data_IF_359476739256
#
_entry.id   IF_359476739256
#
_cell.length_a   1.000
_cell.length_b   1.000
_cell.length_c   1.000
_cell.angle_alpha   90.00
_cell.angle_beta   90.00
_cell.angle_gamma   90.00
#
_symmetry.space_group_name_H-M   'P 1'
#
loop_
_entity.id
_entity.type
_entity.pdbx_description
1 polymer ?
#
# COMPACT_ATOMS: atom_id res chain seq x y z
N UNK A 1 42.58 3.66 -35.63
CA UNK A 1 40.66 4.12 -35.88
C UNK A 1 40.55 3.15 -33.88
N UNK A 2 40.07 4.35 -33.47
CA UNK A 2 39.25 4.18 -31.94
C UNK A 2 37.86 4.21 -32.44
N UNK A 3 37.40 2.95 -32.37
CA UNK A 3 35.87 2.46 -31.99
C UNK A 3 35.19 3.49 -30.86
N UNK A 4 34.44 4.22 -30.82
CA UNK A 4 33.80 4.52 -29.77
C UNK A 4 32.31 3.19 -29.62
N UNK A 5 33.01 2.59 -28.22
CA UNK A 5 31.91 1.39 -27.80
C UNK A 5 30.98 2.70 -27.34
N UNK A 6 29.12 2.98 -28.26
CA UNK A 6 28.05 3.47 -27.53
C UNK A 6 27.75 2.71 -26.23
N UNK A 7 28.26 2.38 -24.73
CA UNK A 7 27.26 2.10 -23.85
C UNK A 7 25.75 2.68 -23.93
N UNK A 8 24.87 1.83 -24.39
CA UNK A 8 23.70 2.27 -24.57
C UNK A 8 23.10 1.90 -22.88
N UNK A 9 23.17 2.84 -21.72
CA UNK A 9 22.41 2.89 -20.51
C UNK A 9 20.97 2.58 -20.77
N UNK A 10 20.86 1.77 -20.65
CA UNK A 10 19.30 1.35 -20.66
C UNK A 10 18.68 1.39 -19.22
N UNK A 11 18.61 2.63 -18.24
CA UNK A 11 17.71 2.65 -17.23
C UNK A 11 17.04 1.49 -16.55
N UNK A 12 17.19 1.07 -15.98
CA UNK A 12 15.82 0.34 -15.50
C UNK A 12 14.99 0.88 -14.97
N UNK A 13 14.13 1.56 -15.38
CA UNK A 13 12.88 2.21 -14.16
C UNK A 13 12.48 1.48 -13.48
N UNK A 14 13.28 1.33 -12.21
CA UNK A 14 12.33 0.42 -11.44
C UNK A 14 10.67 1.43 -10.52
N UNK A 15 9.65 0.68 -10.66
CA UNK A 15 8.37 1.37 -10.52
C UNK A 15 8.81 2.21 -9.15
N UNK A 16 8.80 3.47 -9.05
CA UNK A 16 9.10 4.02 -7.41
C UNK A 16 7.33 5.54 -7.90
N UNK A 17 6.47 4.85 -6.87
CA UNK A 17 5.53 5.80 -7.27
C UNK A 17 5.19 6.22 -5.96
N UNK A 18 4.90 7.78 -5.63
CA UNK A 18 4.44 8.72 -4.29
C UNK A 18 3.41 9.52 -4.80
N UNK A 19 2.69 9.45 -3.62
CA UNK A 19 1.09 10.82 -3.85
C UNK A 19 0.86 11.53 -2.63
N UNK A 20 0.55 12.48 -2.63
CA UNK A 20 -0.08 13.24 -1.85
C UNK A 20 -1.42 13.93 -1.34
N UNK A 21 -2.40 14.10 -0.79
CA UNK A 21 -3.23 14.78 -0.45
C UNK A 21 -2.95 16.08 0.69
N UNK A 22 -3.47 17.32 0.13
CA UNK A 22 -3.81 17.87 1.85
C UNK A 22 -5.02 17.65 1.87
N UNK A 23 -5.80 17.99 3.75
CA UNK A 23 -6.80 17.74 4.46
C UNK A 23 -7.27 18.91 4.30
N UNK A 24 -8.72 19.27 4.15
CA UNK A 24 -8.88 20.57 4.41
C UNK A 24 -9.83 20.31 5.66
N UNK A 25 -10.29 21.77 6.72
CA UNK A 25 -11.32 22.17 7.37
C UNK A 25 -12.63 22.43 6.18
N UNK A 26 -13.21 22.94 7.02
CA UNK A 26 -14.81 23.88 6.64
C UNK A 26 -14.32 24.98 5.95
N UNK A 27 -13.49 25.80 6.48
CA UNK A 27 -12.69 26.74 6.35
C UNK A 27 -12.02 26.59 5.09
N UNK A 28 -11.69 25.73 4.39
CA UNK A 28 -10.66 25.44 3.24
C UNK A 28 -9.38 25.54 3.87
N UNK A 29 -8.69 25.80 4.85
CA UNK A 29 -7.51 25.49 5.62
C UNK A 29 -6.93 24.08 5.95
N UNK A 30 -5.74 24.51 5.19
CA UNK A 30 -5.08 22.70 5.34
C UNK A 30 -4.70 22.48 6.88
N UNK A 31 -5.13 21.68 7.13
CA UNK A 31 -5.07 21.31 8.60
C UNK A 31 -4.28 19.43 8.76
N UNK A 32 -3.78 18.75 7.64
CA UNK A 32 -3.21 17.84 7.39
C UNK A 32 -2.73 16.98 6.30
N UNK A 33 -2.61 15.80 6.42
CA UNK A 33 -1.83 15.51 4.73
C UNK A 33 -2.14 13.73 4.86
N UNK A 34 -2.35 13.09 3.10
CA UNK A 34 -2.67 11.94 3.42
C UNK A 34 -1.56 11.60 2.50
N UNK A 35 0.21 10.73 2.78
CA UNK A 35 0.92 10.65 1.54
C UNK A 35 1.18 8.87 1.59
N UNK A 36 1.44 8.68 0.19
CA UNK A 36 2.01 6.84 0.36
C UNK A 36 3.34 7.21 -0.65
N UNK A 37 3.96 6.32 -0.38
CA UNK A 37 5.04 6.12 -1.35
C UNK A 37 5.26 3.93 -1.29
N UNK A 38 5.78 3.90 -2.48
CA UNK A 38 5.54 2.42 -2.79
C UNK A 38 6.75 2.68 -3.68
N UNK A 39 7.99 2.18 -3.19
CA UNK A 39 9.21 1.74 -4.24
C UNK A 39 9.48 0.29 -4.43
N UNK A 40 10.03 0.14 -5.54
CA UNK A 40 10.36 -1.36 -5.98
C UNK A 40 9.42 -2.31 -6.37
N UNK A 41 8.37 -1.79 -6.36
CA UNK A 41 7.44 -2.49 -7.06
C UNK A 41 7.11 -2.23 -8.88
N UNK A 42 7.50 -2.96 -9.71
CA UNK A 42 7.44 -3.09 -10.96
C UNK A 42 6.13 -2.74 -11.79
N UNK A 43 4.92 -3.78 -10.83
CA UNK A 43 3.75 -3.07 -11.02
C UNK A 43 2.65 -2.95 -10.40
N UNK A 44 1.97 -1.99 -10.69
CA UNK A 44 1.15 -1.39 -9.75
C UNK A 44 1.26 -0.27 -8.79
N UNK A 45 2.36 0.39 -8.74
CA UNK A 45 2.62 1.00 -7.56
C UNK A 45 1.63 2.09 -7.58
N UNK A 46 1.51 2.88 -8.83
CA UNK A 46 1.02 4.26 -8.83
C UNK A 46 -0.37 3.43 -8.49
N UNK A 47 -0.95 2.91 -8.69
CA UNK A 47 -2.66 1.78 -8.27
C UNK A 47 -2.20 1.65 -6.73
N UNK A 48 -1.09 1.19 -6.09
CA UNK A 48 -0.74 1.14 -5.15
C UNK A 48 -1.26 2.55 -3.90
N UNK A 49 -0.40 3.66 -4.50
CA UNK A 49 -0.41 4.57 -3.99
C UNK A 49 -1.58 5.27 -3.66
N UNK A 50 -2.38 5.10 -4.73
CA UNK A 50 -3.81 5.71 -5.31
C UNK A 50 -4.67 4.82 -4.09
N UNK A 51 -4.70 3.61 -4.03
CA UNK A 51 -5.47 2.98 -3.04
C UNK A 51 -5.27 3.06 -1.48
N UNK A 52 -3.85 3.80 -1.02
CA UNK A 52 -3.73 4.20 0.05
C UNK A 52 -4.07 5.62 0.62
N UNK A 53 -3.91 6.41 -1.08
CA UNK A 53 -5.03 8.11 -0.78
C UNK A 53 -6.02 7.74 -0.36
N UNK A 54 -6.94 6.73 -1.21
CA UNK A 54 -8.31 7.15 -1.28
C UNK A 54 -8.70 6.55 0.05
N UNK A 55 -8.31 5.27 0.75
CA UNK A 55 -8.38 4.96 2.08
C UNK A 55 -8.36 6.22 3.22
N UNK A 56 -7.06 6.67 3.53
CA UNK A 56 -6.83 7.84 3.54
C UNK A 56 -7.81 9.39 3.70
N UNK A 57 -8.55 9.28 2.40
CA UNK A 57 -8.88 10.35 2.40
C UNK A 57 -10.58 10.07 2.99
N UNK A 58 -11.44 8.95 2.78
CA UNK A 58 -12.27 7.89 3.18
C UNK A 58 -12.25 8.43 4.52
N UNK A 59 -11.46 8.40 5.19
CA UNK A 59 -11.50 8.37 6.53
C UNK A 59 -11.36 9.83 7.16
N UNK A 60 -10.87 10.38 6.29
CA UNK A 60 -11.22 12.06 6.87
C UNK A 60 -12.43 12.89 6.40
N UNK A 61 -12.64 12.13 5.43
CA UNK A 61 -14.78 12.30 4.60
C UNK A 61 -15.26 12.23 5.68
N UNK A 62 -15.09 11.26 6.45
CA UNK A 62 -16.27 10.62 7.26
C UNK A 62 -16.01 10.82 8.79
N UNK A 63 -15.23 12.10 8.92
CA UNK A 63 -14.94 12.95 9.86
C UNK A 63 -15.41 14.20 9.55
N UNK A 64 -15.83 14.52 8.34
CA UNK A 64 -16.61 15.91 8.02
C UNK A 64 -15.51 16.44 7.07
N UNK A 65 -14.20 16.33 6.89
CA UNK A 65 -13.14 16.91 6.21
C UNK A 65 -13.39 17.06 4.77
N UNK A 66 -12.46 18.21 3.96
CA UNK A 66 -12.67 17.82 2.32
C UNK A 66 -11.02 17.30 2.20
N UNK A 67 -10.50 17.08 1.21
CA UNK A 67 -9.21 16.64 0.57
C UNK A 67 -9.05 17.47 -0.86
N UNK A 68 -7.70 17.41 -1.20
CA UNK A 68 -7.22 18.74 -2.43
C UNK A 68 -7.63 18.24 -3.64
N UNK A 69 -7.73 16.51 -3.81
CA UNK A 69 -7.98 16.18 -5.13
C UNK A 69 -9.01 14.85 -4.87
N UNK A 70 -9.88 15.48 -5.20
CA UNK A 70 -11.61 14.39 -4.78
C UNK A 70 -11.03 13.56 -6.30
N UNK A 71 -10.49 13.94 -7.45
CA UNK A 71 -10.42 12.23 -8.34
C UNK A 71 -10.05 11.16 -7.58
N UNK A 72 -9.17 11.53 -6.53
CA UNK A 72 -8.70 10.20 -5.58
C UNK A 72 -10.34 9.19 -5.92
N UNK A 73 -11.71 9.54 -5.54
CA UNK A 73 -12.71 9.04 -4.82
C UNK A 73 -12.98 8.79 -6.44
N UNK A 74 -12.87 9.01 -7.48
CA UNK A 74 -13.58 8.42 -8.51
C UNK A 74 -13.64 7.12 -8.76
N UNK A 75 -12.22 6.44 -8.56
CA UNK A 75 -11.54 5.54 -9.00
C UNK A 75 -13.09 4.28 -8.23
N UNK A 76 -13.10 3.24 -8.45
CA UNK A 76 -13.91 1.48 -7.76
C UNK A 76 -12.38 1.04 -7.24
N UNK A 77 -12.16 0.74 -5.92
CA UNK A 77 -10.88 0.84 -5.29
C UNK A 77 -11.42 -0.47 -4.36
N UNK A 78 -12.37 -1.50 -5.37
CA UNK A 78 -12.88 -2.98 -4.28
C UNK A 78 -11.79 -4.31 -5.05
N UNK A 79 -11.40 -4.44 -4.02
CA UNK A 79 -10.50 -5.62 -3.84
C UNK A 79 -11.28 -6.74 -4.59
N UNK A 80 -10.58 -7.41 -5.43
CA UNK A 80 -10.89 -8.84 -5.91
C UNK A 80 -11.26 -9.66 -4.99
N UNK A 81 -12.09 -10.54 -5.06
CA UNK A 81 -12.60 -12.04 -4.05
C UNK A 81 -11.06 -12.75 -4.09
N UNK A 82 -10.26 -12.81 -3.05
CA UNK A 82 -9.25 -14.08 -3.16
C UNK A 82 -10.51 -15.47 -3.41
N UNK A 83 -9.35 -16.56 -4.43
CA UNK A 83 -9.71 -18.04 -4.16
C UNK A 83 -10.51 -18.59 -2.85
N UNK A 84 -11.53 -19.07 -2.92
CA UNK A 84 -11.98 -19.92 -2.01
C UNK A 84 -10.97 -20.62 -1.34
N UNK A 85 -11.23 -19.75 0.53
CA UNK A 85 -10.00 -20.39 1.20
C UNK A 85 -8.61 -19.87 1.52
N UNK A 86 -8.54 -19.12 0.58
CA UNK A 86 -7.63 -18.06 0.48
C UNK A 86 -7.32 -16.51 0.94
N UNK A 87 -6.66 -15.94 1.54
CA UNK A 87 -6.66 -14.55 1.68
C UNK A 87 -5.14 -13.92 0.92
N UNK A 88 -5.28 -12.45 0.69
CA UNK A 88 -4.00 -11.66 0.12
C UNK A 88 -2.73 -12.10 0.64
N UNK A 89 -2.48 -12.31 -0.01
CA UNK A 89 -0.76 -12.26 0.37
C UNK A 89 0.38 -11.97 -1.32
N UNK A 90 1.81 -11.74 -0.38
CA UNK A 90 2.67 -10.92 -1.93
C UNK A 90 2.58 -12.49 -2.75
N UNK A 91 2.36 -13.65 -2.14
CA UNK A 91 2.58 -14.44 -3.10
C UNK A 91 1.91 -15.24 -4.20
N UNK A 92 0.13 -15.17 -3.22
CA UNK A 92 -1.22 -15.22 -3.80
C UNK A 92 -1.64 -14.02 -4.85
N UNK A 93 -1.01 -12.94 -4.58
CA UNK A 93 -1.47 -11.58 -5.22
C UNK A 93 -0.63 -11.83 -6.50
N UNK A 94 0.65 -12.11 -5.94
CA UNK A 94 1.87 -12.05 -7.91
C UNK A 94 1.55 -13.14 -8.51
N UNK A 95 0.82 -14.57 -7.80
CA UNK A 95 0.44 -15.87 -8.76
C UNK A 95 -1.06 -15.36 -9.35
N UNK A 96 -1.58 -15.08 -8.81
CA UNK A 96 -3.22 -14.23 -9.78
C UNK A 96 -3.28 -13.24 -10.92
N UNK A 97 -2.17 -12.03 -10.34
CA UNK A 97 -1.36 -11.34 -11.55
C UNK A 97 -0.68 -11.83 -12.81
N UNK A 98 0.38 -13.06 -12.40
CA UNK A 98 1.17 -13.43 -13.37
C UNK A 98 0.36 -14.38 -14.27
N UNK A 99 -0.64 -15.10 -13.91
CA UNK A 99 -1.46 -15.80 -14.73
C UNK A 99 -2.66 -15.17 -15.38
N UNK A 100 -2.85 -13.48 -15.04
CA UNK A 100 -4.27 -13.21 -15.56
C UNK A 100 -5.05 -12.89 -15.48
N UNK A 101 -5.51 -13.48 -14.01
CA UNK A 101 -6.81 -13.39 -13.29
C UNK A 101 -7.04 -12.21 -12.43
N UNK A 102 -6.19 -11.54 -12.44
CA UNK A 102 -6.36 -10.05 -11.93
C UNK A 102 -5.69 -8.97 -12.77
N UNK A 103 -6.26 -7.99 -12.77
CA UNK A 103 -5.50 -6.67 -13.50
C UNK A 103 -4.32 -6.23 -13.04
N UNK A 104 -3.15 -5.62 -13.36
CA UNK A 104 -2.21 -4.51 -12.51
C UNK A 104 -2.58 -3.93 -11.67
N UNK A 105 -4.16 -2.99 -12.14
CA UNK A 105 -4.41 -2.02 -11.08
C UNK A 105 -5.12 -3.15 -9.94
N UNK A 106 -5.87 -4.19 -10.10
CA UNK A 106 -6.19 -4.52 -8.98
C UNK A 106 -4.97 -5.39 -8.30
N UNK A 107 -3.99 -5.69 -8.50
CA UNK A 107 -2.74 -6.10 -7.79
C UNK A 107 -2.09 -5.35 -7.33
N UNK A 108 -1.80 -4.23 -7.62
CA UNK A 108 -1.91 -2.75 -7.11
C UNK A 108 -2.47 -2.22 -5.92
N UNK A 109 -3.68 -2.65 -5.88
CA UNK A 109 -4.55 -2.63 -5.11
C UNK A 109 -4.53 -3.49 -3.50
N UNK A 110 -4.07 -4.47 -4.05
CA UNK A 110 -3.97 -5.92 -3.20
C UNK A 110 -2.66 -6.12 -2.28
N UNK A 111 -1.56 -5.04 -3.38
CA UNK A 111 -0.30 -5.14 -2.57
C UNK A 111 -0.27 -4.13 -1.50
N UNK A 112 -1.47 -2.80 -2.03
CA UNK A 112 -1.33 -1.64 -0.72
C UNK A 112 -2.23 -1.99 0.35
N UNK A 113 -3.55 -2.84 0.28
CA UNK A 113 -4.02 -3.80 1.41
C UNK A 113 -3.58 -4.44 2.25
N UNK A 114 -2.52 -5.49 1.35
CA UNK A 114 -2.04 -6.61 2.68
C UNK A 114 -0.71 -5.43 3.36
N UNK A 115 -0.16 -4.62 2.86
CA UNK A 115 0.94 -3.44 2.90
C UNK A 115 0.57 -3.09 4.39
N UNK A 116 -1.08 -2.44 3.98
CA UNK A 116 -1.17 -1.22 5.43
C UNK A 116 -1.93 -2.46 6.25
N UNK A 117 -2.70 -3.39 5.77
CA UNK A 117 -2.81 -4.67 7.23
C UNK A 117 -1.14 -4.77 7.80
N UNK A 118 -0.42 -5.02 7.31
CA UNK A 118 0.79 -5.52 7.79
C UNK A 118 1.30 -4.33 8.56
N UNK A 119 1.62 -3.30 8.44
CA UNK A 119 1.84 -2.15 9.23
C UNK A 119 0.85 -2.05 10.25
N UNK A 120 -0.02 -1.66 10.30
CA UNK A 120 -1.24 -1.17 11.32
C UNK A 120 -1.16 -2.47 12.30
N UNK A 121 -0.65 -3.97 11.76
CA UNK A 121 -0.45 -5.16 12.57
C UNK A 121 0.75 -4.42 14.01
N UNK A 122 1.61 -4.17 13.13
CA UNK A 122 2.80 -3.68 13.79
C UNK A 122 2.79 -2.53 14.46
N UNK A 123 2.44 -1.60 14.13
CA UNK A 123 2.17 -0.70 14.77
C UNK A 123 1.06 -0.86 16.06
N UNK A 124 0.16 -1.52 16.18
CA UNK A 124 -0.89 -1.45 17.17
C UNK A 124 0.33 -3.08 18.24
N UNK A 125 0.89 -3.97 18.00
CA UNK A 125 1.65 -4.49 18.29
C UNK A 125 2.29 -3.98 19.34
N UNK A 126 3.55 -2.92 18.51
CA UNK A 126 3.89 -1.87 18.94
C UNK A 126 3.96 -0.94 20.25
N UNK A 127 2.56 -0.73 20.47
CA UNK A 127 1.78 0.49 20.91
C UNK A 127 1.51 -0.80 22.19
N UNK A 128 1.11 -1.75 21.77
CA UNK A 128 0.28 -3.06 23.51
C UNK A 128 1.33 -3.40 24.11
N UNK A 129 3.07 -3.22 23.40
CA UNK A 129 3.90 -3.38 24.32
C UNK A 129 4.42 -1.91 25.40
N UNK A 130 4.33 -1.00 24.94
CA UNK A 130 4.60 -0.03 25.11
C UNK A 130 3.87 0.66 26.17
N UNK A 131 2.14 0.06 26.09
CA UNK A 131 1.47 0.38 27.19
C UNK A 131 1.51 -0.70 28.25
N UNK A 132 2.48 -1.80 27.93
CA UNK A 132 3.05 -3.24 28.95
C UNK A 132 1.93 -4.08 28.89
N UNK A 133 0.38 -4.04 28.06
CA UNK A 133 -0.73 -4.88 27.78
C UNK A 133 -0.08 -6.24 27.39
N UNK A 134 1.07 -6.50 26.64
CA UNK A 134 1.63 -7.75 26.20
C UNK A 134 2.93 -7.36 26.24
N UNK A 135 3.96 -8.43 26.61
CA UNK A 135 5.08 -8.88 26.74
C UNK A 135 5.82 -9.15 25.35
N UNK A 136 7.19 -8.94 25.48
CA UNK A 136 8.28 -9.00 24.69
C UNK A 136 7.71 -10.67 23.95
N UNK A 137 7.85 -11.16 24.50
CA UNK A 137 7.32 -12.82 23.80
C UNK A 137 6.38 -12.48 22.72
N UNK A 138 5.21 -12.25 23.81
CA UNK A 138 4.23 -12.03 22.61
C UNK A 138 4.22 -10.67 21.52
N UNK A 139 4.74 -10.20 21.83
CA UNK A 139 4.90 -8.87 20.77
C UNK A 139 5.68 -9.51 19.65
N UNK A 140 7.02 -10.43 19.68
CA UNK A 140 7.64 -11.03 19.13
C UNK A 140 6.68 -11.83 17.92
N UNK A 141 6.47 -12.81 18.47
CA UNK A 141 4.92 -13.64 18.01
C UNK A 141 4.54 -13.11 17.54
N UNK A 142 3.35 -11.67 17.77
CA UNK A 142 2.54 -10.89 16.45
C UNK A 142 3.49 -10.59 15.54
N UNK A 143 4.75 -9.83 15.67
CA UNK A 143 5.04 -9.48 14.48
C UNK A 143 5.80 -11.13 13.56
N UNK A 144 5.81 -11.99 14.18
CA UNK A 144 6.14 -13.20 12.99
C UNK A 144 4.59 -13.42 12.02
N UNK A 145 3.91 -13.33 13.14
CA UNK A 145 2.78 -14.06 12.76
C UNK A 145 1.87 -12.98 11.47
N UNK A 146 2.38 -11.28 11.45
CA UNK A 146 2.00 -10.24 10.58
C UNK A 146 3.18 -10.69 9.39
N UNK A 147 4.04 -11.02 9.64
CA UNK A 147 4.61 -11.08 8.39
C UNK A 147 4.71 -12.69 7.70
N UNK A 148 4.39 -13.55 8.42
CA UNK A 148 3.54 -14.80 7.80
C UNK A 148 2.73 -14.97 7.09
N UNK A 149 1.90 -13.90 7.37
CA UNK A 149 0.27 -14.08 6.71
C UNK A 149 0.59 -12.15 5.68
N UNK A 150 1.30 -11.58 5.59
CA UNK A 150 2.25 -10.58 4.53
C UNK A 150 2.89 -11.37 3.33
N UNK A 151 4.08 -12.11 3.79
CA UNK A 151 4.28 -12.63 2.71
C UNK A 151 3.89 -14.13 1.93
N UNK A 152 2.94 -14.90 2.95
CA UNK A 152 2.06 -15.82 2.61
C UNK A 152 3.21 -16.99 3.44
N UNK A 153 4.43 -17.16 3.74
CA UNK A 153 4.73 -18.49 4.24
C UNK A 153 6.02 -17.69 5.42
#
# INVERSE_FOLDING_TARGET
MKQWFTVLFMSFLAGCAQGHLDIMDADGKVVGDCSANFDWHWHGAQDSVNYILNLCAQEHIAKGYAVSDESILANDYTLPLASKGETWNKISGQEHFTRGLISEQQYGYILAAIEYDYLSKLKHAARQLAENNINKKQYDHLLMQAKLEFNGR
#
